data_IF_794723272466
#
_entry.id   IF_794723272466
#
_cell.length_a   1.000
_cell.length_b   1.000
_cell.length_c   1.000
_cell.angle_alpha   90.00
_cell.angle_beta   90.00
_cell.angle_gamma   90.00
#
_symmetry.space_group_name_H-M   'P 1'
#
loop_
_entity.id
_entity.type
_entity.pdbx_description
1 polymer ?
#
# COMPACT_ATOMS: atom_id res chain seq x y z
N UNK A 1 -6.78 12.21 -15.32
CA UNK A 1 -6.45 11.36 -15.80
C UNK A 1 -5.73 10.84 -16.91
N UNK A 2 -5.26 11.63 -17.44
CA UNK A 2 -4.09 11.44 -18.28
C UNK A 2 -3.13 10.81 -17.56
N UNK A 3 -3.00 11.37 -16.28
CA UNK A 3 -1.84 10.97 -15.03
C UNK A 3 -2.14 9.40 -14.86
N UNK A 4 -3.52 9.30 -15.25
CA UNK A 4 -4.12 7.24 -14.12
C UNK A 4 -3.58 6.65 -15.64
N UNK A 5 -3.92 7.16 -16.67
CA UNK A 5 -3.86 6.31 -17.69
C UNK A 5 -2.18 6.01 -18.45
N UNK A 6 -1.90 6.55 -17.57
CA UNK A 6 -0.09 6.39 -17.94
C UNK A 6 0.46 5.82 -17.11
N UNK A 7 -0.27 5.73 -15.60
CA UNK A 7 0.33 5.22 -14.68
C UNK A 7 -0.18 3.99 -15.05
N UNK A 8 -0.93 3.34 -15.47
CA UNK A 8 -1.88 2.10 -15.65
C UNK A 8 -1.17 1.43 -17.04
N UNK A 9 -0.47 2.59 -18.13
CA UNK A 9 0.57 2.28 -19.25
C UNK A 9 1.43 1.52 -18.57
N UNK A 10 2.22 1.98 -17.49
CA UNK A 10 3.46 1.77 -17.16
C UNK A 10 3.40 0.61 -16.29
N UNK A 11 2.40 0.56 -15.49
CA UNK A 11 2.02 -0.91 -14.42
C UNK A 11 1.95 -1.88 -15.83
N UNK A 12 1.28 -1.61 -16.60
CA UNK A 12 1.05 -2.94 -17.40
C UNK A 12 2.46 -3.39 -18.50
N UNK A 13 3.21 -2.16 -18.89
CA UNK A 13 4.26 -2.77 -18.88
C UNK A 13 5.18 -3.14 -18.26
N UNK A 14 5.58 -2.97 -16.94
CA UNK A 14 6.79 -3.44 -16.04
C UNK A 14 6.04 -4.89 -15.76
N UNK A 15 4.13 -5.17 -15.74
CA UNK A 15 3.84 -6.46 -15.78
C UNK A 15 4.31 -7.11 -16.37
N UNK A 16 4.59 -6.98 -17.63
CA UNK A 16 4.84 -7.67 -18.75
C UNK A 16 6.25 -8.26 -19.03
N UNK A 17 7.06 -6.89 -18.31
CA UNK A 17 8.69 -7.07 -18.56
C UNK A 17 9.08 -7.80 -17.52
N UNK A 18 8.64 -7.75 -16.21
CA UNK A 18 8.87 -8.62 -15.35
C UNK A 18 8.33 -9.80 -15.40
N UNK A 19 8.63 -11.04 -16.06
CA UNK A 19 8.40 -11.84 -15.71
C UNK A 19 8.36 -12.46 -14.43
N UNK A 20 9.66 -12.70 -13.91
CA UNK A 20 9.57 -13.21 -12.61
C UNK A 20 9.64 -12.44 -11.67
N UNK A 21 9.68 -12.82 -10.80
CA UNK A 21 10.10 -12.35 -9.56
C UNK A 21 11.11 -11.39 -9.34
N UNK A 22 11.35 -10.63 -8.84
CA UNK A 22 12.61 -9.98 -8.35
C UNK A 22 12.75 -10.49 -7.38
N UNK A 23 14.34 -10.80 -7.20
CA UNK A 23 14.56 -11.48 -6.01
C UNK A 23 14.31 -10.29 -5.06
N UNK A 24 13.87 -8.85 -5.43
CA UNK A 24 14.55 -8.16 -4.71
C UNK A 24 12.96 -7.87 -4.23
N UNK A 25 11.69 -8.59 -4.63
CA UNK A 25 10.73 -8.04 -4.40
C UNK A 25 10.36 -8.65 -2.74
N UNK A 26 11.24 -9.08 -2.39
CA UNK A 26 11.12 -9.41 -1.25
C UNK A 26 9.98 -9.89 -0.78
N UNK A 27 9.62 -10.48 -0.41
CA UNK A 27 8.66 -10.45 0.17
C UNK A 27 7.95 -9.73 1.07
N UNK A 28 6.71 -9.04 1.10
CA UNK A 28 6.12 -7.68 1.03
C UNK A 28 5.97 -8.37 2.21
N UNK A 29 5.50 -9.23 2.42
CA UNK A 29 4.67 -10.09 3.81
C UNK A 29 5.38 -10.30 4.76
N UNK A 30 6.71 -10.55 4.75
CA UNK A 30 7.26 -10.70 5.65
C UNK A 30 8.45 -9.40 5.68
N UNK A 31 8.39 -8.45 5.09
CA UNK A 31 9.28 -7.61 5.31
C UNK A 31 8.20 -6.75 6.20
N UNK A 32 7.63 -6.27 5.75
CA UNK A 32 6.30 -5.14 7.08
C UNK A 32 5.67 -5.94 8.04
N UNK A 33 6.33 -5.49 9.11
CA UNK A 33 5.42 -5.74 10.19
C UNK A 33 4.21 -4.27 10.73
N UNK A 34 3.00 -4.64 10.32
CA UNK A 34 1.95 -3.35 10.40
C UNK A 34 1.47 -4.28 11.79
N UNK A 35 1.57 -3.05 12.96
CA UNK A 35 1.12 -3.13 14.24
C UNK A 35 0.63 -1.85 14.49
N UNK A 36 0.08 -2.33 15.96
CA UNK A 36 -0.96 -1.36 16.65
C UNK A 36 -0.42 -0.13 16.94
N UNK A 37 0.82 -0.39 17.36
CA UNK A 37 1.86 1.01 17.49
C UNK A 37 2.00 1.44 16.75
N UNK A 38 3.05 1.55 15.80
CA UNK A 38 3.11 1.91 14.41
C UNK A 38 1.75 2.81 13.96
N UNK A 39 0.97 1.98 13.90
CA UNK A 39 -0.46 3.09 13.13
C UNK A 39 -1.13 4.20 14.23
N UNK A 40 -0.59 3.59 15.38
CA UNK A 40 -1.07 4.93 16.19
C UNK A 40 0.00 5.84 16.59
N UNK A 41 1.09 5.42 16.09
CA UNK A 41 1.86 6.78 16.47
C UNK A 41 1.62 7.80 14.93
N UNK A 42 1.24 6.87 14.01
CA UNK A 42 1.38 8.02 12.52
C UNK A 42 0.03 8.58 12.15
N UNK A 43 -0.82 7.62 12.44
CA UNK A 43 -2.12 7.84 11.86
C UNK A 43 -3.30 8.15 12.59
N UNK A 44 -3.85 9.63 12.83
CA UNK A 44 -4.58 9.43 13.75
C UNK A 44 -6.03 9.46 13.17
N UNK A 45 -6.07 8.88 12.60
CA UNK A 45 -7.44 8.04 12.07
C UNK A 45 -7.38 6.75 12.49
N UNK A 46 -6.32 6.49 12.91
CA UNK A 46 -6.54 4.70 13.54
C UNK A 46 -6.38 5.16 14.95
N UNK A 47 -6.11 5.87 15.54
CA UNK A 47 -6.21 6.63 16.76
C UNK A 47 -8.27 6.25 17.47
N UNK A 48 -8.25 7.06 16.52
CA UNK A 48 -9.99 7.86 16.50
C UNK A 48 -11.02 6.02 16.84
N UNK A 49 -10.35 5.42 16.23
CA UNK A 49 -10.95 3.87 16.10
C UNK A 49 -11.16 2.76 17.59
N UNK A 50 -12.26 2.53 17.13
CA UNK A 50 -12.68 1.34 18.86
C UNK A 50 -11.52 0.25 18.06
N UNK A 51 -11.32 -0.60 19.03
CA UNK A 51 -10.55 -2.08 19.02
C UNK A 51 -10.94 -2.67 17.79
N UNK A 52 -12.31 -2.97 17.72
CA UNK A 52 -12.50 -3.81 16.66
C UNK A 52 -12.46 -3.12 15.25
N UNK A 53 -12.43 -2.12 14.64
CA UNK A 53 -12.35 -1.11 14.05
C UNK A 53 -10.78 -1.47 13.66
N UNK A 54 -9.83 -1.19 14.68
CA UNK A 54 -8.50 -0.88 14.74
C UNK A 54 -7.82 -2.33 14.15
N UNK A 55 -8.49 -3.49 14.33
CA UNK A 55 -8.39 -4.89 14.18
C UNK A 55 -8.51 -4.48 12.52
N UNK A 56 -9.66 -4.47 12.23
CA UNK A 56 -9.75 -4.37 10.61
C UNK A 56 -9.32 -3.57 9.97
N UNK A 57 -8.96 -2.34 10.41
CA UNK A 57 -7.90 -1.07 9.59
C UNK A 57 -6.86 -2.15 9.24
N UNK A 58 -5.81 -2.77 10.38
CA UNK A 58 -4.59 -3.27 10.56
C UNK A 58 -4.86 -4.65 9.85
N UNK A 59 -5.91 -5.23 9.51
CA UNK A 59 -5.87 -6.13 8.72
C UNK A 59 -6.00 -5.88 7.13
N UNK A 60 -6.82 -4.74 6.82
CA UNK A 60 -6.90 -4.76 5.81
C UNK A 60 -5.48 -3.03 5.03
N UNK A 61 -4.78 -2.93 5.81
CA UNK A 61 -3.87 -2.45 5.65
C UNK A 61 -2.69 -3.47 5.34
N UNK A 62 -2.56 -4.25 5.77
CA UNK A 62 -2.26 -5.37 5.39
C UNK A 62 -1.66 -6.19 4.31
N UNK A 63 -3.08 -6.29 3.94
CA UNK A 63 -3.78 -6.96 2.65
C UNK A 63 -3.72 -5.86 1.60
N UNK A 64 -3.45 -4.76 1.60
CA UNK A 64 -2.92 -3.66 1.17
C UNK A 64 -1.93 -4.13 1.08
N UNK A 65 -0.54 -4.03 1.28
CA UNK A 65 0.59 -3.64 0.85
C UNK A 65 1.02 -5.80 0.51
N UNK A 66 0.12 -6.59 0.87
CA UNK A 66 0.39 -7.92 -0.08
C UNK A 66 0.00 -7.98 -1.20
N UNK A 67 -0.78 -7.24 -1.56
CA UNK A 67 -1.63 -6.89 -3.02
C UNK A 67 -0.67 -5.98 -3.79
N UNK A 68 -0.49 -5.01 -3.31
CA UNK A 68 -0.06 -3.42 -4.08
C UNK A 68 1.47 -3.36 -4.07
N UNK A 69 2.38 -3.21 -5.05
CA UNK A 69 3.77 -3.00 -4.75
C UNK A 69 3.93 -1.23 -4.53
N UNK A 70 5.15 -0.93 -3.82
CA UNK A 70 4.71 0.56 -3.44
C UNK A 70 6.70 0.48 -3.75
N UNK A 71 7.04 1.57 -5.03
CA UNK A 71 8.09 1.18 -5.67
C UNK A 71 8.84 2.94 -6.10
N UNK A 72 9.90 3.37 -5.18
CA UNK A 72 10.54 4.91 -5.20
C UNK A 72 10.48 4.65 -6.52
N UNK A 73 10.36 6.34 -7.02
CA UNK A 73 11.42 6.22 -8.17
C UNK A 73 12.31 7.71 -7.99
N UNK A 74 13.77 7.11 -8.09
CA UNK A 74 14.70 8.35 -7.70
C UNK A 74 14.88 8.85 -6.13
N UNK A 75 13.60 7.48 -5.15
CA UNK A 75 14.02 7.97 -3.67
C UNK A 75 14.08 6.56 -3.11
N UNK A 76 14.68 6.68 -1.84
CA UNK A 76 14.04 5.10 -0.97
C UNK A 76 12.83 5.40 -0.39
N UNK A 77 12.10 4.06 -0.31
CA UNK A 77 11.01 3.66 -0.11
C UNK A 77 11.39 2.89 1.17
N UNK A 78 10.73 3.25 3.15
CA UNK A 78 11.09 2.64 3.66
C UNK A 78 9.84 2.00 4.04
N UNK A 79 9.97 0.71 5.07
CA UNK A 79 8.26 0.42 5.77
C UNK A 79 7.39 1.21 6.01
N UNK A 80 7.95 2.52 6.95
CA UNK A 80 6.96 3.66 7.32
C UNK A 80 6.22 3.98 5.78
N UNK A 81 7.13 4.54 4.90
CA UNK A 81 6.45 4.91 3.71
C UNK A 81 5.42 4.17 2.92
N UNK A 82 5.45 2.81 3.37
CA UNK A 82 4.70 2.22 3.01
C UNK A 82 3.83 1.54 3.46
N UNK A 83 3.57 2.11 4.42
CA UNK A 83 2.48 1.49 5.93
C UNK A 83 1.80 3.03 5.44
N UNK A 84 2.54 4.18 5.75
CA UNK A 84 1.40 5.62 4.98
C UNK A 84 0.79 5.21 3.98
N UNK A 85 1.56 4.65 3.03
CA UNK A 85 0.66 4.58 1.46
C UNK A 85 -0.70 4.10 1.77
N UNK A 86 -0.65 2.76 2.23
CA UNK A 86 -1.37 1.30 2.56
C UNK A 86 -2.36 2.13 3.23
N UNK A 87 -2.09 2.98 4.19
CA UNK A 87 -3.01 3.46 5.16
C UNK A 87 -3.97 4.85 4.69
N UNK A 88 -2.93 5.64 3.74
CA UNK A 88 -3.96 6.47 2.90
C UNK A 88 -4.96 5.89 1.89
N UNK A 89 -4.63 4.67 1.13
CA UNK A 89 -5.63 4.24 0.75
C UNK A 89 -6.71 3.39 1.45
N UNK A 90 -6.46 2.79 2.15
CA UNK A 90 -7.67 2.49 2.77
C UNK A 90 -8.21 3.17 3.56
N UNK A 91 -8.00 4.37 3.64
CA UNK A 91 -8.94 5.12 4.85
C UNK A 91 -10.15 5.74 3.59
N UNK A 92 -9.69 6.05 2.73
CA UNK A 92 -11.72 6.00 2.22
C UNK A 92 -12.14 5.46 1.46
N UNK A 93 -12.06 3.81 1.66
CA UNK A 93 -12.59 2.73 1.56
C UNK A 93 -13.22 1.96 2.92
N UNK A 94 -12.75 2.45 4.25
CA UNK A 94 -12.81 1.65 5.17
C UNK A 94 -14.16 1.25 5.53
N UNK A 95 -15.31 2.39 5.45
CA UNK A 95 -16.32 2.29 5.32
C UNK A 95 -17.53 1.38 4.45
N UNK A 96 -16.34 0.92 3.65
CA UNK A 96 -17.25 -0.04 2.29
C UNK A 96 -16.15 -1.31 2.41
N UNK A 97 -16.05 -2.36 3.34
CA UNK A 97 -15.27 -3.27 2.95
C UNK A 97 -15.64 -4.53 2.34
N UNK A 98 -16.00 -3.75 0.86
CA UNK A 98 -16.78 -4.35 -0.04
C UNK A 98 -15.67 -4.45 -1.22
N UNK A 99 -15.51 -2.74 -1.08
CA UNK A 99 -14.60 -1.66 -2.13
C UNK A 99 -13.44 -2.12 -1.67
N UNK A 100 -12.99 -2.41 -3.07
CA UNK A 100 -11.26 -2.80 -3.02
C UNK A 100 -10.64 -2.05 -4.65
N UNK A 101 -9.20 -1.89 -4.15
CA UNK A 101 -8.91 -1.28 -5.35
C UNK A 101 -7.89 -2.86 -6.42
N UNK A 102 -9.17 -3.25 -7.08
CA UNK A 102 -8.74 -4.59 -7.51
C UNK A 102 -7.73 -4.69 -8.90
N UNK A 103 -7.50 -3.23 -9.42
CA UNK A 103 -6.87 -2.74 -10.26
C UNK A 103 -6.24 -2.58 -10.38
N UNK A 104 -5.39 -1.80 -8.92
CA UNK A 104 -4.25 -1.23 -8.32
C UNK A 104 -2.99 -2.49 -8.43
N UNK A 105 -1.97 -2.09 -8.60
CA UNK A 105 -0.74 -3.33 -8.30
C UNK A 105 0.04 -2.48 -8.06
N UNK A 106 0.48 -1.48 -8.23
CA UNK A 106 1.49 -0.71 -8.00
C UNK A 106 1.49 0.94 -7.80
N UNK A 107 2.12 1.12 -6.41
CA UNK A 107 1.99 3.08 -6.51
C UNK A 107 3.49 3.34 -6.93
N UNK A 108 3.80 4.41 -7.08
CA UNK A 108 5.08 4.62 -7.34
C UNK A 108 5.23 6.40 -6.77
N UNK A 109 6.20 6.16 -5.79
CA UNK A 109 6.71 7.07 -5.19
C UNK A 109 7.89 8.08 -5.31
N UNK A 110 7.51 9.64 -5.70
CA UNK A 110 8.86 10.15 -6.25
C UNK A 110 9.21 10.85 -5.14
N UNK A 111 10.49 11.59 -5.45
CA UNK A 111 10.51 13.09 -4.23
C UNK A 111 10.17 14.13 -4.56
N UNK A 112 10.33 14.82 -3.33
CA UNK A 112 9.58 16.20 -3.03
C UNK A 112 10.10 16.87 -4.19
#
# INVERSE_FOLDING_TARGET
MLIVTIILLILFGVFLAKPKTDPGKTPLGEAIHVNDVILSDNISFFRALDKTKRKQFETEVTEFLADVKITGVNTTVEDIDRILVAASAVIPVFAFPQWKYSNLQEVLLYPD
#
